data_IF_878195302347
#
_entry.id   IF_878195302347
#
_cell.length_a   1.000
_cell.length_b   1.000
_cell.length_c   1.000
_cell.angle_alpha   90.00
_cell.angle_beta   90.00
_cell.angle_gamma   90.00
#
_symmetry.space_group_name_H-M   'P 1'
#
loop_
_entity.id
_entity.type
_entity.pdbx_description
1 polymer ?
#
# COMPACT_ATOMS: atom_id res chain seq x y z
N UNK A 1 -0.39 -17.30 20.30
CA UNK A 1 -0.26 -15.83 19.45
C UNK A 1 1.35 -16.13 20.08
N UNK A 2 2.72 -16.03 19.46
CA UNK A 2 4.20 -16.32 20.04
C UNK A 2 4.85 -15.08 20.04
N UNK A 3 4.22 -13.45 20.87
CA UNK A 3 4.93 -12.48 20.15
C UNK A 3 6.37 -12.72 21.09
N UNK A 4 7.03 -13.18 20.64
CA UNK A 4 8.60 -12.96 20.82
C UNK A 4 8.95 -11.64 21.42
N UNK A 5 9.89 -11.60 22.45
CA UNK A 5 10.33 -10.34 22.93
C UNK A 5 11.13 -9.59 21.84
N UNK A 6 10.64 -8.39 21.53
CA UNK A 6 10.99 -7.33 21.02
C UNK A 6 11.32 -5.96 21.39
N UNK A 7 12.38 -5.48 21.29
CA UNK A 7 12.84 -3.49 21.60
C UNK A 7 11.80 -2.96 20.54
N UNK A 8 10.83 -2.00 21.09
CA UNK A 8 10.13 -0.97 20.55
C UNK A 8 10.01 0.28 20.85
N UNK A 9 10.74 1.41 19.63
CA UNK A 9 10.78 2.48 20.16
C UNK A 9 9.41 2.99 19.61
N UNK A 10 8.98 4.39 20.34
CA UNK A 10 7.86 5.23 20.25
C UNK A 10 7.99 5.92 19.06
N UNK A 11 7.04 6.51 18.16
CA UNK A 11 6.77 7.21 17.19
C UNK A 11 5.98 8.75 17.19
N UNK A 12 6.93 9.57 17.33
CA UNK A 12 6.20 11.16 17.18
C UNK A 12 5.96 11.60 15.65
N UNK A 13 4.68 12.13 15.95
CA UNK A 13 4.16 12.90 15.05
C UNK A 13 5.61 14.15 15.12
N UNK A 14 6.01 14.56 13.91
CA UNK A 14 6.96 15.91 13.91
C UNK A 14 6.12 17.57 14.29
N UNK A 15 5.37 17.41 13.88
CA UNK A 15 4.29 18.57 13.83
C UNK A 15 4.07 18.64 15.21
N UNK A 16 2.91 17.33 15.69
CA UNK A 16 2.52 18.12 17.03
C UNK A 16 3.52 17.15 17.90
N UNK A 17 3.87 16.47 18.44
CA UNK A 17 4.80 16.13 19.02
C UNK A 17 3.75 14.90 19.81
N UNK A 18 2.60 14.54 19.17
CA UNK A 18 2.01 13.06 19.76
C UNK A 18 2.12 11.92 19.28
N UNK A 19 2.11 11.01 20.60
CA UNK A 19 2.69 9.52 20.07
C UNK A 19 1.02 8.93 19.29
N UNK A 20 2.05 8.46 17.87
CA UNK A 20 0.94 7.95 16.74
C UNK A 20 1.48 6.63 16.64
N UNK A 21 1.94 5.64 17.25
CA UNK A 21 2.49 4.95 17.17
C UNK A 21 3.84 4.08 17.68
N UNK A 22 4.33 3.41 17.29
CA UNK A 22 6.00 2.81 17.68
C UNK A 22 6.28 1.36 16.52
N UNK A 23 7.99 1.39 16.64
CA UNK A 23 8.89 0.67 15.25
C UNK A 23 9.15 -0.38 16.44
N UNK A 24 9.20 -1.52 15.70
CA UNK A 24 10.43 -2.19 16.11
C UNK A 24 11.99 -1.92 15.88
N UNK A 25 12.74 -2.06 16.87
CA UNK A 25 14.36 -1.46 16.57
C UNK A 25 14.98 -2.93 16.18
N UNK A 26 14.26 -3.46 17.71
CA UNK A 26 15.16 -4.71 17.29
C UNK A 26 14.66 -6.20 17.89
N UNK A 27 14.89 -7.68 17.05
CA UNK A 27 13.67 -8.70 17.35
C UNK A 27 15.01 -9.47 17.83
N UNK A 28 15.04 -10.10 19.34
CA UNK A 28 15.49 -11.00 19.94
C UNK A 28 15.94 -12.41 18.99
N UNK A 29 15.09 -13.06 18.40
CA UNK A 29 15.11 -13.63 17.64
C UNK A 29 15.54 -13.60 15.78
N UNK A 30 16.35 -14.52 14.97
CA UNK A 30 16.60 -14.52 14.28
C UNK A 30 14.99 -14.29 12.99
N UNK A 31 14.38 -15.13 13.55
CA UNK A 31 13.16 -15.63 13.01
C UNK A 31 11.64 -14.35 12.53
N UNK A 32 12.50 -13.43 13.74
CA UNK A 32 11.19 -12.46 13.44
C UNK A 32 12.38 -11.36 13.28
N UNK A 33 13.39 -11.22 12.82
CA UNK A 33 14.16 -9.92 12.62
C UNK A 33 13.27 -9.39 11.28
N UNK A 34 12.52 -9.90 10.23
CA UNK A 34 11.93 -9.21 9.42
C UNK A 34 10.81 -8.15 9.91
N UNK A 35 10.07 -8.05 11.17
CA UNK A 35 9.98 -6.88 11.83
C UNK A 35 10.61 -5.91 11.89
N UNK A 36 11.88 -5.97 12.11
CA UNK A 36 13.12 -4.86 12.28
C UNK A 36 12.51 -3.73 11.72
N UNK A 37 12.46 -2.70 11.65
CA UNK A 37 12.06 -1.51 10.94
C UNK A 37 10.81 -0.98 10.85
N UNK A 38 9.52 -2.20 10.69
CA UNK A 38 8.40 -1.93 10.44
C UNK A 38 7.44 -1.21 11.84
N UNK A 39 6.75 -0.57 11.37
CA UNK A 39 6.23 0.57 12.08
C UNK A 39 4.48 0.21 12.19
N UNK A 40 4.09 0.28 13.50
CA UNK A 40 2.42 0.01 13.78
C UNK A 40 2.04 1.67 14.46
N UNK A 41 1.42 1.49 13.30
CA UNK A 41 0.84 3.40 13.26
C UNK A 41 -1.16 2.79 14.02
N UNK A 42 -1.63 3.89 14.94
CA UNK A 42 -3.02 3.67 15.63
C UNK A 42 -3.77 4.81 14.80
N UNK A 43 -4.66 4.16 13.84
CA UNK A 43 -5.72 5.07 12.91
C UNK A 43 -6.27 5.53 13.56
N UNK A 44 -6.83 5.95 14.64
CA UNK A 44 -7.64 6.45 15.77
C UNK A 44 -6.85 8.11 15.75
N UNK A 45 -5.45 7.83 15.62
CA UNK A 45 -4.29 8.82 15.96
C UNK A 45 -3.82 9.84 14.37
N UNK A 46 -4.34 8.95 13.50
CA UNK A 46 -3.75 9.47 12.02
C UNK A 46 -5.41 10.19 11.16
N UNK A 47 -5.05 11.26 10.51
CA UNK A 47 -6.18 11.51 9.47
C UNK A 47 -5.61 10.72 8.08
N UNK A 48 -6.24 9.41 7.82
CA UNK A 48 -5.96 9.40 6.52
C UNK A 48 -6.95 9.73 5.27
N UNK A 49 -5.80 10.81 4.40
CA UNK A 49 -6.56 11.94 3.67
C UNK A 49 -6.23 10.64 2.32
N UNK A 50 -7.74 10.76 2.01
CA UNK A 50 -7.30 9.80 0.89
C UNK A 50 -6.76 10.41 -0.79
N UNK A 51 -6.10 10.60 -0.84
CA UNK A 51 -5.59 10.62 -2.39
C UNK A 51 -6.32 9.52 -3.42
N UNK A 52 -7.43 9.65 -3.59
CA UNK A 52 -8.08 9.05 -4.63
C UNK A 52 -7.38 9.31 -5.47
N UNK A 53 -7.10 8.20 -6.14
CA UNK A 53 -6.29 8.24 -7.68
C UNK A 53 -7.58 8.42 -8.54
N UNK A 54 -8.11 9.86 -8.61
CA UNK A 54 -8.93 9.81 -10.10
C UNK A 54 -8.13 8.73 -11.24
N UNK A 55 -8.48 8.09 -11.19
CA UNK A 55 -8.37 7.40 -12.38
C UNK A 55 -9.42 7.77 -14.01
N UNK A 56 -8.86 8.43 -14.36
CA UNK A 56 -9.28 9.36 -15.04
C UNK A 56 -11.12 8.85 -15.58
N UNK A 57 -11.90 9.16 -15.33
CA UNK A 57 -13.20 9.03 -15.59
C UNK A 57 -13.71 10.35 -16.13
N UNK A 58 -12.88 10.72 -17.72
CA UNK A 58 -13.23 11.98 -18.11
C UNK A 58 -14.83 12.53 -18.40
N UNK A 59 -15.67 13.63 -17.73
CA UNK A 59 -17.07 13.34 -17.95
C UNK A 59 -16.97 13.77 -19.63
N UNK A 60 -17.76 13.42 -20.12
CA UNK A 60 -18.65 13.26 -21.68
C UNK A 60 -17.99 12.68 -22.54
N UNK A 61 -17.44 11.77 -22.42
CA UNK A 61 -17.93 11.08 -24.17
C UNK A 61 -18.73 9.90 -24.41
N UNK A 62 -19.89 10.29 -24.72
CA UNK A 62 -20.84 9.11 -25.03
C UNK A 62 -20.16 8.49 -26.41
N UNK A 63 -20.80 7.17 -25.98
CA UNK A 63 -20.42 6.12 -27.34
C UNK A 63 -20.86 6.51 -28.56
N UNK A 64 -20.67 7.36 -29.51
CA UNK A 64 -20.85 7.46 -30.94
C UNK A 64 -20.12 6.68 -31.88
N UNK A 65 -20.20 5.74 -32.85
CA UNK A 65 -20.01 5.57 -34.23
C UNK A 65 -18.33 4.65 -34.41
N UNK A 66 -18.67 3.55 -34.65
CA UNK A 66 -18.72 2.55 -35.46
C UNK A 66 -17.20 2.93 -36.33
N UNK A 67 -15.90 2.24 -35.84
CA UNK A 67 -14.98 2.10 -36.98
C UNK A 67 -14.69 0.79 -37.19
N UNK A 68 -15.14 -0.28 -38.23
CA UNK A 68 -14.33 -1.12 -38.56
C UNK A 68 -13.01 -1.71 -38.48
N UNK A 69 -12.05 -2.23 -37.96
CA UNK A 69 -10.71 -2.63 -39.01
C UNK A 69 -10.65 -3.91 -38.71
N UNK A 70 -10.38 -4.79 -39.97
CA UNK A 70 -10.66 -6.68 -40.40
C UNK A 70 -8.74 -6.22 -40.06
N UNK A 71 -8.35 -7.36 -39.60
CA UNK A 71 -6.77 -8.16 -39.22
C UNK A 71 -6.96 -9.65 -38.89
N UNK A 72 -6.88 -10.23 -39.73
CA UNK A 72 -6.46 -11.82 -39.01
C UNK A 72 -4.96 -11.78 -38.99
N UNK A 73 -4.46 -12.03 -38.20
CA UNK A 73 -3.13 -13.04 -38.10
C UNK A 73 -2.94 -14.09 -36.85
N UNK A 74 -3.66 -15.13 -37.08
CA UNK A 74 -2.62 -16.61 -37.11
C UNK A 74 -1.57 -16.36 -36.16
N UNK A 75 -2.09 -17.27 -34.64
CA UNK A 75 -0.90 -17.68 -33.65
C UNK A 75 -1.45 -19.02 -32.93
N UNK A 76 -1.36 -19.85 -33.89
CA UNK A 76 -1.25 -21.45 -33.79
C UNK A 76 0.10 -21.79 -33.88
N UNK A 77 0.72 -21.31 -33.51
CA UNK A 77 2.32 -22.07 -33.42
C UNK A 77 2.52 -21.58 -31.50
N UNK A 78 2.07 -22.92 -30.96
CA UNK A 78 2.77 -23.60 -30.20
C UNK A 78 2.00 -24.76 -29.55
N UNK A 79 2.05 -25.87 -30.94
CA UNK A 79 2.54 -27.81 -30.03
C UNK A 79 2.73 -28.11 -31.67
#
# INVERSE_FOLDING_TARGET
>A
MTTGMHIVRDAFCTKCMFPVGWKYEEARCKAQKYKEGKYILERSKMLVQDHETVCAAAPGTSPSTNVADSGDDNADQWE
#
